data_IF_839166798492
#
_entry.id   IF_839166798492
#
_cell.length_a   1.000
_cell.length_b   1.000
_cell.length_c   1.000
_cell.angle_alpha   90.00
_cell.angle_beta   90.00
_cell.angle_gamma   90.00
#
_symmetry.space_group_name_H-M   'P 1'
#
loop_
_entity.id
_entity.type
_entity.pdbx_description
1 polymer ?
#
# COMPACT_ATOMS: atom_id res chain seq x y z
N UNK A 1 -34.88 19.10 9.36
CA UNK A 1 -34.64 17.83 8.73
C UNK A 1 -36.04 16.99 8.24
N UNK A 2 -36.30 16.69 7.00
CA UNK A 2 -37.61 16.35 6.76
C UNK A 2 -37.49 14.62 6.07
N UNK A 3 -38.85 13.78 5.91
CA UNK A 3 -38.90 12.71 5.55
C UNK A 3 -38.41 13.01 3.84
N UNK A 4 -37.82 11.93 3.53
CA UNK A 4 -37.06 11.72 1.84
C UNK A 4 -38.03 11.71 0.76
N UNK A 5 -39.23 12.69 0.53
CA UNK A 5 -39.59 12.81 -0.56
C UNK A 5 -39.50 13.98 -1.21
N UNK A 6 -40.06 14.14 -2.66
CA UNK A 6 -39.22 15.18 -3.58
C UNK A 6 -40.17 16.35 -2.95
N UNK A 7 -41.61 16.23 -2.28
CA UNK A 7 -42.12 16.98 -1.57
C UNK A 7 -42.01 17.46 -0.28
N UNK A 8 -41.65 17.00 0.32
CA UNK A 8 -41.59 17.31 2.07
C UNK A 8 -39.79 17.62 1.80
N UNK A 9 -38.91 17.91 0.96
CA UNK A 9 -38.02 18.25 0.34
C UNK A 9 -37.99 19.42 0.47
N UNK A 10 -38.94 20.17 -0.22
CA UNK A 10 -38.84 21.37 -0.48
C UNK A 10 -39.49 22.25 0.24
N UNK A 11 -40.78 21.69 0.93
CA UNK A 11 -40.77 22.09 2.09
C UNK A 11 -40.21 22.63 3.80
N UNK A 12 -38.75 21.82 3.70
CA UNK A 12 -37.55 21.94 4.31
C UNK A 12 -36.96 22.93 3.88
N UNK A 13 -36.58 23.48 3.08
CA UNK A 13 -35.48 24.86 2.83
C UNK A 13 -36.06 25.97 2.72
N UNK A 14 -35.58 26.40 4.18
CA UNK A 14 -35.57 27.78 4.39
C UNK A 14 -34.89 28.53 3.46
N UNK A 15 -35.45 29.51 2.50
CA UNK A 15 -35.59 30.58 1.76
C UNK A 15 -34.64 31.76 2.60
N UNK A 16 -34.33 31.68 3.65
CA UNK A 16 -33.39 33.14 4.40
C UNK A 16 -32.20 33.14 3.63
N UNK A 17 -31.70 32.29 3.17
CA UNK A 17 -29.69 32.57 2.38
C UNK A 17 -29.48 32.61 1.30
N UNK A 18 -30.70 33.00 0.20
CA UNK A 18 -31.16 32.84 -0.95
C UNK A 18 -31.77 34.19 -1.43
N UNK A 19 -31.12 34.95 -2.30
CA UNK A 19 -32.31 35.99 -2.56
C UNK A 19 -31.90 37.02 -4.43
N UNK A 20 -32.48 37.88 -4.76
CA UNK A 20 -32.35 38.57 -5.94
C UNK A 20 -30.80 38.64 -6.02
N UNK A 21 -30.06 38.33 -7.00
CA UNK A 21 -28.84 38.24 -7.72
C UNK A 21 -27.69 37.55 -6.88
N UNK A 22 -28.09 36.35 -6.39
CA UNK A 22 -27.50 35.39 -6.28
C UNK A 22 -27.70 34.74 -7.30
N UNK A 23 -26.11 33.81 -7.97
CA UNK A 23 -26.61 33.02 -8.64
C UNK A 23 -25.93 31.53 -7.77
N UNK A 24 -27.28 30.18 -7.65
CA UNK A 24 -27.39 29.11 -7.47
C UNK A 24 -27.31 27.82 -8.02
N UNK A 25 -26.81 26.73 -7.62
CA UNK A 25 -26.87 25.27 -8.20
C UNK A 25 -27.80 24.32 -6.87
N UNK A 26 -28.55 23.59 -6.93
CA UNK A 26 -28.82 22.30 -6.12
C UNK A 26 -27.79 21.09 -6.32
N UNK A 27 -27.22 20.41 -5.65
CA UNK A 27 -26.54 19.43 -5.42
C UNK A 27 -27.05 18.37 -4.39
N UNK A 28 -27.34 17.25 -5.17
CA UNK A 28 -28.33 15.70 -4.52
C UNK A 28 -27.54 14.91 -4.12
N UNK A 29 -27.39 14.41 -2.82
CA UNK A 29 -26.19 13.25 -2.56
C UNK A 29 -27.36 12.29 -2.11
N UNK A 30 -27.57 11.70 -2.73
CA UNK A 30 -28.63 10.42 -1.76
C UNK A 30 -28.17 9.09 -1.05
N UNK A 31 -28.39 8.23 -0.46
CA UNK A 31 -27.58 7.09 0.42
C UNK A 31 -29.13 6.07 0.99
N UNK A 32 -29.04 4.95 0.19
CA UNK A 32 -30.78 4.12 0.09
C UNK A 32 -31.36 4.15 -1.01
N UNK A 33 -32.35 3.07 -1.02
CA UNK A 33 -33.85 3.24 -1.89
C UNK A 33 -34.44 3.87 -2.30
N UNK A 34 -34.59 4.68 -2.93
CA UNK A 34 -35.63 5.68 -3.50
C UNK A 34 -36.51 5.56 -5.18
N UNK A 35 -37.52 6.14 -4.95
CA UNK A 35 -38.34 6.37 -6.25
C UNK A 35 -37.98 6.95 -6.92
N UNK A 36 -37.06 7.98 -7.10
CA UNK A 36 -36.72 8.93 -7.44
C UNK A 36 -35.32 9.09 -7.49
N UNK A 37 -34.56 9.99 -8.52
CA UNK A 37 -33.20 10.50 -8.73
C UNK A 37 -32.78 11.50 -7.97
N UNK A 38 -31.33 11.79 -7.60
CA UNK A 38 -30.68 12.56 -7.43
C UNK A 38 -31.06 13.92 -8.15
N UNK A 39 -30.93 13.78 -9.17
CA UNK A 39 -31.46 14.81 -10.94
C UNK A 39 -32.63 15.09 -10.60
N UNK A 40 -34.11 13.92 -10.14
CA UNK A 40 -35.39 14.59 -10.12
C UNK A 40 -35.17 15.61 -9.14
N UNK A 41 -34.42 15.38 -7.99
CA UNK A 41 -34.95 16.35 -6.68
C UNK A 41 -33.96 17.65 -6.77
N UNK A 42 -32.84 17.67 -7.25
CA UNK A 42 -32.31 18.81 -8.18
C UNK A 42 -32.97 19.64 -9.03
N UNK A 43 -33.41 19.25 -9.60
CA UNK A 43 -34.58 19.77 -10.96
C UNK A 43 -35.78 20.28 -10.35
N UNK A 44 -36.32 19.99 -9.08
CA UNK A 44 -38.03 19.96 -8.78
C UNK A 44 -37.43 21.00 -7.31
N UNK A 45 -36.57 21.41 -7.01
CA UNK A 45 -35.79 22.28 -6.10
C UNK A 45 -35.18 23.34 -6.58
N UNK A 46 -34.74 22.52 -7.78
CA UNK A 46 -34.06 24.30 -8.23
C UNK A 46 -35.04 25.07 -9.09
N UNK A 47 -36.09 24.76 -9.86
CA UNK A 47 -37.29 25.42 -10.33
C UNK A 47 -37.91 26.03 -9.32
N UNK A 48 -38.34 25.44 -8.49
CA UNK A 48 -38.90 25.88 -7.53
C UNK A 48 -38.31 27.65 -6.51
N UNK A 49 -36.87 26.89 -6.01
CA UNK A 49 -36.43 28.36 -5.55
C UNK A 49 -36.19 29.28 -6.39
N UNK A 50 -35.72 29.11 -7.72
CA UNK A 50 -35.54 30.26 -8.94
C UNK A 50 -37.27 31.13 -8.73
N UNK A 51 -37.97 30.61 -8.85
CA UNK A 51 -39.37 31.25 -8.45
C UNK A 51 -39.89 31.98 -7.61
N UNK A 52 -39.21 31.67 -5.94
CA UNK A 52 -39.32 32.01 -4.60
C UNK A 52 -38.70 32.93 -4.22
N UNK A 53 -37.31 32.86 -4.75
CA UNK A 53 -36.34 33.80 -4.50
C UNK A 53 -35.69 34.65 -5.55
N UNK A 54 -36.44 34.88 -6.22
CA UNK A 54 -35.89 35.54 -7.94
C UNK A 54 -33.78 35.27 -8.00
N UNK A 55 -33.50 34.44 -7.46
CA UNK A 55 -32.06 33.79 -7.59
C UNK A 55 -32.33 33.00 -8.88
N UNK A 56 -30.76 32.83 -9.68
CA UNK A 56 -30.85 32.48 -10.88
C UNK A 56 -29.88 30.90 -10.39
N UNK A 57 -30.67 30.17 -11.65
CA UNK A 57 -29.96 29.02 -11.59
C UNK A 57 -28.64 28.88 -12.46
N UNK A 58 -27.49 28.65 -11.42
CA UNK A 58 -26.05 28.92 -12.54
C UNK A 58 -25.52 27.41 -12.10
N UNK A 59 -24.91 26.62 -13.19
CA UNK A 59 -24.76 24.95 -13.20
C UNK A 59 -23.37 24.98 -13.09
N UNK A 60 -22.30 25.69 -13.26
CA UNK A 60 -21.52 26.11 -13.34
C UNK A 60 -20.62 26.73 -12.68
N UNK A 61 -21.06 28.46 -12.66
CA UNK A 61 -20.45 29.27 -11.94
C UNK A 61 -21.26 29.91 -10.56
N UNK A 62 -22.05 29.27 -10.37
CA UNK A 62 -22.80 29.59 -9.07
C UNK A 62 -22.21 30.15 -7.79
N UNK A 63 -22.45 31.29 -7.26
CA UNK A 63 -21.90 31.48 -5.76
C UNK A 63 -22.10 30.40 -4.84
N UNK A 64 -23.38 30.20 -4.52
CA UNK A 64 -24.37 29.83 -3.40
C UNK A 64 -24.62 28.24 -4.15
N UNK A 65 -24.55 27.16 -3.32
CA UNK A 65 -25.04 25.81 -3.35
C UNK A 65 -26.45 25.33 -2.58
N UNK A 66 -27.52 24.83 -2.93
CA UNK A 66 -28.42 24.47 -1.82
C UNK A 66 -28.06 22.63 -1.66
N UNK A 67 -27.49 22.33 -0.58
CA UNK A 67 -26.85 21.36 -0.51
C UNK A 67 -27.95 20.07 0.25
N UNK A 68 -28.59 18.97 -0.88
CA UNK A 68 -29.48 18.30 -0.19
C UNK A 68 -28.69 17.25 -0.17
N UNK A 69 -28.55 16.26 1.43
CA UNK A 69 -28.21 15.18 1.73
C UNK A 69 -29.67 14.47 2.40
N UNK A 70 -29.75 13.30 1.39
CA UNK A 70 -30.86 11.97 1.72
C UNK A 70 -29.61 11.22 2.33
N UNK A 71 -30.31 10.41 3.67
CA UNK A 71 -29.52 9.23 4.09
C UNK A 71 -31.00 8.04 4.22
N UNK A 72 -31.25 7.14 4.03
CA UNK A 72 -32.26 6.63 4.35
C UNK A 72 -33.80 7.50 4.04
N UNK A 73 -34.43 7.56 5.04
CA UNK A 73 -36.02 7.95 5.01
C UNK A 73 -35.63 9.48 5.33
N UNK A 74 -34.29 9.81 5.84
CA UNK A 74 -34.16 11.46 6.32
C UNK A 74 -33.52 12.15 4.95
N UNK A 75 -33.92 13.51 5.35
CA UNK A 75 -33.09 14.51 4.61
C UNK A 75 -32.37 15.86 5.05
N UNK A 76 -32.20 16.45 4.59
CA UNK A 76 -30.93 17.26 4.85
C UNK A 76 -30.70 18.39 4.50
N UNK A 77 -30.96 19.64 4.03
CA UNK A 77 -31.01 20.86 3.46
C UNK A 77 -30.66 21.86 3.90
N UNK A 78 -29.45 22.29 3.23
CA UNK A 78 -28.82 23.73 3.39
C UNK A 78 -28.34 24.62 2.10
N UNK A 79 -28.16 25.67 3.08
CA UNK A 79 -27.55 26.88 1.19
C UNK A 79 -25.86 27.22 1.83
N UNK A 80 -24.92 26.90 1.18
CA UNK A 80 -23.55 27.33 1.55
C UNK A 80 -23.07 27.63 0.57
N UNK A 81 -22.12 29.53 0.18
CA UNK A 81 -21.34 29.78 -0.44
C UNK A 81 -21.07 28.66 -1.56
N UNK A 82 -20.38 28.32 -2.76
CA UNK A 82 -20.31 27.43 -3.32
C UNK A 82 -18.81 27.22 -2.96
N UNK A 83 -18.01 27.94 -2.64
CA UNK A 83 -16.26 28.27 -2.22
C UNK A 83 -16.36 27.56 -1.04
N UNK A 84 -17.37 27.46 -0.44
CA UNK A 84 -16.81 26.68 0.84
C UNK A 84 -16.93 24.71 0.73
N UNK A 85 -17.58 24.43 -0.40
CA UNK A 85 -18.01 23.04 -0.69
C UNK A 85 -16.16 22.39 -0.93
N UNK A 86 -15.60 21.98 -0.55
CA UNK A 86 -14.50 20.74 -0.85
C UNK A 86 -15.36 19.91 -1.55
N UNK A 87 -14.75 19.69 -2.52
CA UNK A 87 -15.18 19.21 -3.99
C UNK A 87 -13.85 18.53 -4.11
N UNK A 88 -13.49 16.89 -4.10
CA UNK A 88 -11.91 16.38 -4.30
C UNK A 88 -12.58 16.19 -5.66
N UNK A 89 -11.39 16.84 -6.56
CA UNK A 89 -11.32 16.25 -8.06
C UNK A 89 -10.56 15.03 -8.35
N UNK A 90 -11.89 14.12 -8.84
CA UNK A 90 -10.74 12.98 -8.97
C UNK A 90 -10.11 12.70 -10.52
N UNK A 91 -8.57 13.05 -10.11
CA UNK A 91 -7.58 12.99 -11.16
C UNK A 91 -7.53 11.95 -11.52
N UNK A 92 -7.07 11.46 -12.91
CA UNK A 92 -5.91 10.22 -13.47
C UNK A 92 -4.61 10.52 -13.00
N UNK A 93 -4.60 9.94 -11.90
CA UNK A 93 -2.99 10.20 -11.11
C UNK A 93 -2.53 8.73 -11.64
N UNK A 94 -1.56 9.14 -12.49
CA UNK A 94 -0.81 7.56 -12.58
C UNK A 94 0.88 7.68 -11.11
N UNK A 95 0.67 6.59 -9.84
CA UNK A 95 1.40 6.48 -8.86
C UNK A 95 2.98 6.78 -9.78
N UNK A 96 3.09 5.93 -10.94
CA UNK A 96 4.48 5.83 -11.19
C UNK A 96 5.01 6.07 -13.20
N UNK A 97 5.51 6.71 -13.54
CA UNK A 97 6.19 6.68 -14.91
C UNK A 97 6.13 5.61 -15.65
N UNK A 98 5.53 5.54 -16.76
CA UNK A 98 5.74 4.43 -18.01
C UNK A 98 7.05 3.73 -17.53
N UNK A 99 6.82 2.25 -17.20
CA UNK A 99 8.29 1.71 -17.13
C UNK A 99 8.35 1.53 -15.76
N UNK A 100 7.97 2.33 -15.07
CA UNK A 100 9.20 2.36 -13.55
C UNK A 100 8.04 1.86 -12.56
N UNK A 101 6.94 1.82 -12.37
CA UNK A 101 6.05 0.63 -11.61
C UNK A 101 6.83 -0.63 -11.81
N UNK A 102 7.13 -0.96 -10.34
CA UNK A 102 7.93 -1.91 -9.71
C UNK A 102 6.65 -3.31 -9.91
N UNK A 103 7.26 -4.67 -10.46
CA UNK A 103 6.02 -5.78 -10.86
C UNK A 103 6.01 -6.03 -9.39
N UNK A 104 6.59 -6.28 -8.26
CA UNK A 104 6.20 -6.51 -6.54
C UNK A 104 6.50 -5.34 -5.84
N UNK A 105 5.37 -5.11 -5.03
CA UNK A 105 5.94 -4.54 -3.63
C UNK A 105 6.96 -4.73 -2.80
N UNK A 106 7.70 -5.87 -3.30
CA UNK A 106 8.78 -6.14 -2.37
C UNK A 106 9.92 -5.62 -2.95
N UNK A 107 10.06 -5.22 -4.29
CA UNK A 107 11.20 -4.44 -4.67
C UNK A 107 11.17 -3.03 -3.77
N UNK A 108 10.48 -2.11 -3.12
CA UNK A 108 10.31 -1.51 -2.24
C UNK A 108 11.18 -1.85 -1.07
N UNK A 109 11.06 -2.67 -0.72
CA UNK A 109 11.23 -3.35 0.94
C UNK A 109 13.28 -3.40 0.77
N UNK A 110 13.63 -3.98 0.07
CA UNK A 110 14.72 -4.63 -0.03
C UNK A 110 15.58 -3.31 -0.60
N UNK A 111 15.26 -2.15 -1.12
CA UNK A 111 15.90 -1.14 -1.50
C UNK A 111 15.78 -0.34 -0.57
N UNK A 112 14.85 -0.25 0.59
CA UNK A 112 15.00 0.66 1.76
C UNK A 112 15.72 -0.19 2.72
N UNK A 113 15.61 -1.37 2.67
CA UNK A 113 16.40 -2.02 3.83
C UNK A 113 18.06 -2.03 3.47
N UNK A 114 18.77 -2.36 2.16
CA UNK A 114 19.69 -1.98 1.92
C UNK A 114 20.35 -0.38 2.30
N UNK A 115 19.44 0.74 1.77
CA UNK A 115 19.56 2.03 2.35
C UNK A 115 19.55 2.24 3.94
N UNK A 116 18.65 1.54 4.45
CA UNK A 116 18.59 1.80 5.67
C UNK A 116 19.44 0.93 6.83
N UNK A 117 20.03 0.08 6.19
CA UNK A 117 21.08 -0.19 7.09
C UNK A 117 22.85 -0.08 6.38
N UNK A 118 22.65 0.67 5.54
CA UNK A 118 24.01 0.87 5.06
C UNK A 118 24.69 0.15 4.13
N UNK A 119 23.88 -0.88 3.38
CA UNK A 119 24.25 -2.24 3.37
C UNK A 119 24.74 -2.19 1.35
N UNK A 120 26.54 -2.06 1.13
CA UNK A 120 26.54 -1.81 -0.33
C UNK A 120 26.47 -2.93 -0.89
N UNK A 121 25.41 -3.44 -1.72
CA UNK A 121 25.97 -4.36 -2.41
C UNK A 121 26.74 -4.37 -3.73
N UNK A 122 27.88 -5.19 -4.07
CA UNK A 122 29.03 -4.50 -5.46
C UNK A 122 28.74 -5.78 -5.87
N UNK A 123 29.38 -5.57 -6.98
CA UNK A 123 29.27 -6.75 -7.89
C UNK A 123 29.90 -7.47 -8.47
N UNK A 124 30.81 -8.08 -7.37
CA UNK A 124 31.38 -8.77 -6.66
C UNK A 124 30.94 -10.08 -5.84
N UNK A 125 29.61 -9.36 -5.44
CA UNK A 125 28.81 -10.45 -4.25
C UNK A 125 27.56 -11.79 -4.56
N UNK A 126 27.69 -12.52 -4.18
CA UNK A 126 26.91 -13.80 -4.52
C UNK A 126 26.19 -13.66 -3.10
N UNK A 127 24.78 -13.06 -4.20
CA UNK A 127 23.54 -13.44 -3.16
C UNK A 127 22.42 -14.91 -2.68
N UNK A 128 22.00 -14.95 -1.88
CA UNK A 128 21.37 -16.13 -1.73
C UNK A 128 19.79 -15.58 -1.67
N UNK A 129 18.38 -15.45 -2.49
CA UNK A 129 17.35 -15.22 -2.16
C UNK A 129 16.31 -16.02 -1.49
N UNK A 130 16.02 -16.10 -0.78
CA UNK A 130 15.28 -17.53 0.06
C UNK A 130 13.65 -17.05 -0.19
N UNK A 131 12.78 -17.70 -0.59
CA UNK A 131 11.55 -17.53 -0.78
C UNK A 131 11.41 -16.64 -1.88
N UNK A 132 12.36 -16.51 -3.37
CA UNK A 132 12.38 -15.76 -3.95
C UNK A 132 11.12 -15.05 -4.32
N UNK A 133 10.36 -16.23 -4.67
CA UNK A 133 9.03 -16.13 -5.49
C UNK A 133 8.29 -15.05 -5.63
N UNK A 134 7.99 -14.49 -6.17
CA UNK A 134 8.09 -14.22 -7.98
C UNK A 134 9.55 -13.37 -8.61
N UNK A 135 10.34 -12.83 -7.15
CA UNK A 135 11.12 -12.28 -8.11
C UNK A 135 11.62 -10.90 -7.35
N UNK A 136 11.10 -10.02 -6.44
CA UNK A 136 10.53 -8.89 -6.23
C UNK A 136 12.06 -8.85 -5.99
N UNK A 137 12.72 -9.13 -4.37
CA UNK A 137 14.15 -8.61 -3.90
C UNK A 137 14.89 -9.78 -5.08
N UNK A 138 15.11 -10.63 -5.82
CA UNK A 138 15.41 -11.35 -6.73
C UNK A 138 16.36 -10.14 -7.44
N UNK A 139 15.32 -9.48 -8.29
CA UNK A 139 15.41 -8.59 -9.71
C UNK A 139 16.37 -7.40 -9.18
N UNK A 140 16.12 -7.02 -7.74
CA UNK A 140 17.00 -5.62 -7.47
C UNK A 140 18.35 -6.10 -7.09
N UNK A 141 18.60 -7.14 -6.13
CA UNK A 141 19.67 -7.83 -5.82
C UNK A 141 20.52 -8.50 -6.97
N UNK A 142 19.75 -8.74 -8.29
CA UNK A 142 20.25 -8.80 -9.83
C UNK A 142 21.29 -8.25 -10.38
N UNK A 143 20.21 -7.23 -9.80
CA UNK A 143 20.69 -5.58 -10.60
C UNK A 143 22.24 -4.75 -9.83
N UNK A 144 22.54 -5.49 -9.36
CA UNK A 144 23.90 -4.63 -8.64
C UNK A 144 24.87 -5.82 -7.96
N UNK A 145 24.24 -6.97 -8.15
CA UNK A 145 25.20 -7.97 -7.43
C UNK A 145 26.19 -8.95 -8.79
N UNK A 146 26.85 -9.30 -8.45
CA UNK A 146 27.71 -10.33 -9.69
C UNK A 146 26.52 -11.80 -10.10
N UNK A 147 25.87 -11.74 -8.71
CA UNK A 147 24.80 -13.44 -9.31
C UNK A 147 23.93 -13.47 -7.88
N UNK A 148 22.43 -14.05 -8.07
CA UNK A 148 21.63 -14.33 -7.47
C UNK A 148 21.33 -15.61 -7.47
N UNK A 149 21.46 -16.45 -6.15
CA UNK A 149 20.77 -17.70 -6.41
C UNK A 149 19.02 -17.03 -6.02
N UNK A 150 18.32 -17.71 -6.58
CA UNK A 150 16.95 -17.83 -6.11
C UNK A 150 16.39 -19.15 -5.29
N UNK A 151 16.07 -18.97 -4.44
CA UNK A 151 15.31 -20.01 -3.79
C UNK A 151 14.01 -20.16 -3.71
N UNK A 152 12.99 -20.82 -4.13
CA UNK A 152 11.51 -21.12 -4.06
C UNK A 152 10.94 -22.14 -4.69
N UNK A 153 10.17 -23.25 -4.41
CA UNK A 153 9.45 -23.54 -4.88
C UNK A 153 8.10 -23.22 -6.29
N UNK A 154 8.08 -21.88 -6.29
CA UNK A 154 7.13 -21.52 -6.87
C UNK A 154 7.88 -21.04 -7.90
N UNK A 155 7.28 -20.20 -9.51
CA UNK A 155 7.79 -19.91 -10.15
C UNK A 155 7.80 -18.32 -10.04
N UNK A 156 9.71 -18.66 -10.58
CA UNK A 156 9.68 -16.79 -10.52
C UNK A 156 8.84 -15.91 -11.90
N UNK A 157 9.04 -14.84 -11.89
CA UNK A 157 8.00 -14.33 -13.06
C UNK A 157 9.28 -14.20 -14.42
N UNK A 158 8.56 -14.46 -15.48
CA UNK A 158 9.51 -14.81 -16.73
C UNK A 158 10.68 -13.92 -16.90
N UNK A 159 10.83 -12.67 -16.52
CA UNK A 159 11.91 -11.41 -16.73
C UNK A 159 12.62 -11.02 -15.60
N UNK A 160 12.36 -11.97 -14.70
CA UNK A 160 13.85 -12.42 -13.26
C UNK A 160 14.29 -13.62 -13.82
N UNK A 161 13.51 -14.84 -14.54
CA UNK A 161 13.62 -15.95 -14.59
C UNK A 161 14.65 -16.42 -16.17
N UNK A 162 14.56 -15.05 -17.02
CA UNK A 162 15.46 -14.58 -17.93
C UNK A 162 16.80 -13.61 -17.84
N UNK A 163 16.74 -13.59 -16.54
CA UNK A 163 18.14 -12.92 -15.99
C UNK A 163 19.42 -13.55 -15.98
N UNK A 164 20.43 -13.05 -16.55
CA UNK A 164 21.65 -13.58 -17.41
C UNK A 164 22.40 -14.46 -16.21
N UNK A 165 22.33 -13.29 -14.71
CA UNK A 165 23.21 -13.39 -13.23
C UNK A 165 22.06 -14.21 -12.51
N UNK A 166 20.74 -14.97 -12.45
CA UNK A 166 19.72 -15.08 -11.90
C UNK A 166 20.12 -16.47 -12.26
N UNK A 167 20.11 -17.44 -11.17
CA UNK A 167 19.98 -18.98 -10.86
C UNK A 167 18.69 -18.92 -9.97
N UNK A 168 17.59 -20.47 -10.75
CA UNK A 168 16.25 -20.33 -9.71
C UNK A 168 16.67 -21.80 -9.26
N UNK A 169 16.77 -22.09 -8.01
CA UNK A 169 16.52 -23.38 -7.55
C UNK A 169 14.94 -23.52 -7.56
N UNK A 170 14.75 -24.40 -7.79
CA UNK A 170 12.67 -25.10 -6.97
C UNK A 170 12.49 -25.65 -6.41
N UNK A 171 13.40 -25.31 -5.05
CA UNK A 171 13.04 -26.16 -3.77
C UNK A 171 12.96 -25.50 -2.70
N UNK A 172 12.22 -26.08 -1.33
CA UNK A 172 12.91 -25.37 -0.52
C UNK A 172 13.79 -24.98 0.70
N UNK A 173 14.25 -24.19 1.09
CA UNK A 173 15.61 -23.45 1.79
C UNK A 173 16.04 -24.44 2.50
N UNK A 174 15.90 -25.62 3.24
CA UNK A 174 16.14 -26.41 3.31
C UNK A 174 16.68 -27.78 3.04
N UNK A 175 15.90 -27.79 1.97
CA UNK A 175 16.43 -28.80 0.45
C UNK A 175 17.77 -27.90 -0.27
N UNK A 176 18.73 -27.13 -0.01
CA UNK A 176 19.44 -26.23 -1.16
C UNK A 176 20.69 -27.62 -1.11
N UNK A 177 20.96 -27.52 -2.11
CA UNK A 177 22.09 -28.56 -2.00
C UNK A 177 23.39 -28.09 -2.01
N UNK A 178 23.96 -28.94 -1.34
CA UNK A 178 25.40 -29.24 -0.13
C UNK A 178 26.37 -27.64 -1.09
N UNK A 179 26.47 -28.38 -2.71
CA UNK A 179 27.58 -27.69 -3.58
C UNK A 179 26.98 -25.99 -4.31
N UNK A 180 25.88 -25.51 -3.61
CA UNK A 180 25.38 -24.20 -3.72
C UNK A 180 26.20 -22.95 -3.48
N UNK A 181 27.71 -23.71 -3.03
CA UNK A 181 28.29 -22.09 -3.01
C UNK A 181 28.51 -21.50 -1.67
N UNK A 182 28.72 -20.73 -1.32
CA UNK A 182 29.06 -20.11 -0.53
C UNK A 182 28.90 -18.06 -0.67
N UNK A 183 27.73 -17.67 0.17
CA UNK A 183 27.44 -15.99 -0.31
C UNK A 183 27.81 -14.78 0.86
N UNK A 184 27.35 -13.37 -0.26
CA UNK A 184 28.44 -12.65 0.90
C UNK A 184 26.85 -12.05 1.39
N UNK A 185 25.68 -12.32 0.85
CA UNK A 185 24.20 -11.85 1.53
C UNK A 185 23.33 -12.81 1.54
N UNK A 186 22.90 -13.09 2.38
CA UNK A 186 21.26 -13.94 2.17
C UNK A 186 20.42 -12.84 2.41
N UNK A 187 19.28 -13.05 1.77
CA UNK A 187 17.85 -12.43 1.73
C UNK A 187 16.87 -13.43 2.40
N UNK A 188 15.93 -13.00 3.09
CA UNK A 188 14.78 -13.59 3.37
C UNK A 188 13.27 -12.81 3.40
N UNK A 189 12.10 -12.92 2.74
CA UNK A 189 10.61 -11.82 2.75
C UNK A 189 9.98 -12.71 2.81
N UNK A 190 10.08 -14.37 2.82
CA UNK A 190 8.80 -15.41 2.81
C UNK A 190 7.97 -14.80 4.20
N UNK A 191 6.93 -15.53 4.05
CA UNK A 191 5.71 -15.20 4.66
C UNK A 191 5.50 -16.41 5.57
N UNK A 192 6.43 -16.62 6.73
CA UNK A 192 6.53 -17.97 7.79
C UNK A 192 6.24 -17.26 8.72
N UNK A 193 6.29 -18.32 9.75
CA UNK A 193 6.68 -17.64 11.49
C UNK A 193 7.80 -17.33 11.48
N UNK A 194 7.86 -16.18 12.61
CA UNK A 194 9.06 -15.74 12.87
C UNK A 194 9.72 -16.92 13.38
N UNK A 195 9.95 -17.48 14.40
CA UNK A 195 10.59 -18.93 14.71
C UNK A 195 10.78 -19.62 13.25
N UNK A 196 10.05 -19.94 12.96
CA UNK A 196 10.54 -20.26 11.27
C UNK A 196 11.74 -19.82 10.38
N UNK A 197 11.37 -18.60 10.56
CA UNK A 197 12.26 -17.83 9.40
C UNK A 197 13.97 -17.82 9.93
N UNK A 198 13.52 -17.70 11.33
CA UNK A 198 14.71 -17.61 11.91
C UNK A 198 15.86 -19.02 11.96
N UNK A 199 15.30 -20.03 12.13
CA UNK A 199 15.54 -21.37 12.14
C UNK A 199 16.05 -21.67 11.22
N UNK A 200 15.00 -21.26 9.89
CA UNK A 200 16.13 -21.17 8.41
C UNK A 200 17.06 -20.36 8.05
N UNK A 201 16.92 -19.77 8.61
CA UNK A 201 18.20 -18.12 8.84
C UNK A 201 19.29 -18.68 9.06
N UNK A 202 19.18 -19.53 10.41
CA UNK A 202 20.57 -20.05 10.77
C UNK A 202 20.96 -21.39 10.07
N UNK A 203 20.13 -22.49 10.02
CA UNK A 203 20.75 -23.37 8.87
C UNK A 203 21.48 -23.10 7.85
N UNK A 204 21.01 -21.65 7.04
CA UNK A 204 21.85 -21.21 6.01
C UNK A 204 23.07 -20.35 6.43
N UNK A 205 23.14 -20.15 7.92
CA UNK A 205 24.49 -19.30 7.66
C UNK A 205 25.86 -19.63 7.68
N UNK A 206 25.92 -20.75 7.83
CA UNK A 206 26.91 -21.90 7.39
C UNK A 206 27.54 -21.32 5.53
N UNK A 207 26.14 -21.41 5.13
CA UNK A 207 26.56 -20.75 3.49
C UNK A 207 26.91 -19.18 3.25
N UNK A 208 26.89 -18.24 4.27
CA UNK A 208 27.78 -16.99 4.27
C UNK A 208 29.03 -17.30 4.45
N UNK A 209 30.20 -16.52 3.35
CA UNK A 209 31.45 -16.28 4.24
C UNK A 209 31.62 -15.41 5.35
N UNK A 210 32.28 -15.64 5.57
CA UNK A 210 32.94 -15.05 6.87
C UNK A 210 32.95 -13.37 6.65
N UNK A 211 32.50 -12.48 7.73
CA UNK A 211 31.87 -11.48 7.77
C UNK A 211 30.47 -11.12 6.70
N UNK A 212 29.78 -12.13 6.16
CA UNK A 212 29.35 -12.12 5.35
C UNK A 212 27.91 -11.62 6.32
N UNK A 213 26.69 -11.06 5.66
CA UNK A 213 25.72 -10.45 6.13
C UNK A 213 24.19 -10.96 5.73
N UNK A 214 23.80 -10.73 6.56
CA UNK A 214 21.95 -11.36 6.53
C UNK A 214 20.73 -10.10 6.33
N UNK A 215 19.95 -9.98 5.23
CA UNK A 215 18.77 -9.11 5.72
C UNK A 215 17.11 -9.77 5.50
N UNK A 216 16.71 -10.04 6.27
CA UNK A 216 15.37 -10.82 6.66
C UNK A 216 14.24 -9.80 7.02
N UNK A 217 13.06 -10.26 7.18
CA UNK A 217 11.73 -9.65 7.59
C UNK A 217 11.05 -10.56 8.43
N UNK A 218 10.85 -9.59 9.67
CA UNK A 218 9.99 -10.75 10.49
C UNK A 218 8.24 -9.91 10.49
N UNK A 219 7.38 -11.14 10.19
CA UNK A 219 6.28 -11.03 10.08
C UNK A 219 5.48 -11.28 11.11
N UNK A 220 4.56 -10.08 11.50
CA UNK A 220 4.10 -10.35 12.50
C UNK A 220 2.41 -11.29 13.02
N UNK A 221 2.61 -12.13 12.95
CA UNK A 221 1.26 -13.23 12.95
C UNK A 221 0.60 -12.97 14.13
N UNK A 222 1.15 -11.92 14.96
CA UNK A 222 -0.38 -11.30 16.55
C UNK A 222 0.02 -9.94 16.84
N UNK A 223 -0.48 -9.15 17.42
CA UNK A 223 -0.65 -7.77 17.59
C UNK A 223 0.84 -7.67 18.56
N UNK A 224 0.98 -8.70 19.18
CA UNK A 224 2.50 -8.82 20.12
C UNK A 224 3.82 -8.45 19.59
N UNK A 225 4.11 -7.57 18.50
CA UNK A 225 4.70 -7.42 17.74
C UNK A 225 6.34 -7.21 18.36
N UNK A 226 6.28 -6.81 19.25
CA UNK A 226 7.59 -6.77 20.06
C UNK A 226 8.21 -8.32 20.81
N UNK A 227 7.03 -8.82 20.82
CA UNK A 227 7.48 -10.53 21.27
C UNK A 227 7.99 -11.25 19.74
N UNK A 228 7.19 -11.38 18.49
CA UNK A 228 7.58 -11.45 17.66
C UNK A 228 9.13 -11.05 17.36
N UNK A 229 9.71 -10.09 17.24
CA UNK A 229 11.07 -9.71 16.96
C UNK A 229 11.97 -10.36 18.11
N UNK A 230 11.48 -10.23 19.16
CA UNK A 230 12.59 -10.81 20.14
C UNK A 230 12.66 -12.42 19.83
N UNK A 231 11.38 -13.25 19.53
CA UNK A 231 11.76 -14.46 19.65
C UNK A 231 12.61 -14.71 18.20
N UNK A 232 12.44 -14.19 17.42
CA UNK A 232 13.23 -14.39 15.82
C UNK A 232 14.64 -13.74 16.52
N UNK A 233 15.04 -13.01 16.88
CA UNK A 233 15.84 -12.49 17.36
C UNK A 233 16.93 -13.49 18.31
N UNK A 234 16.37 -13.65 19.52
CA UNK A 234 16.59 -14.71 20.46
C UNK A 234 17.32 -16.21 19.84
N UNK A 235 16.20 -16.93 18.70
CA UNK A 235 17.00 -18.00 17.66
C UNK A 235 18.66 -17.69 16.22
N UNK A 236 17.89 -16.35 16.28
CA UNK A 236 19.22 -15.56 15.33
C UNK A 236 20.29 -15.57 16.06
N UNK A 237 20.21 -15.55 17.38
CA UNK A 237 21.92 -15.09 18.05
C UNK A 237 22.37 -15.99 18.15
N UNK A 238 22.10 -17.75 17.84
CA UNK A 238 23.03 -18.55 17.69
C UNK A 238 24.47 -18.82 16.77
N UNK A 239 23.69 -18.06 15.21
CA UNK A 239 24.34 -17.98 14.17
C UNK A 239 24.89 -16.76 14.03
N UNK A 240 24.24 -15.22 14.26
CA UNK A 240 24.59 -14.35 13.92
C UNK A 240 24.50 -13.29 15.06
N UNK A 241 25.39 -11.94 14.41
CA UNK A 241 25.37 -10.98 15.83
C UNK A 241 25.11 -9.32 15.19
N UNK A 242 25.58 -8.36 15.67
CA UNK A 242 25.04 -7.00 15.08
C UNK A 242 23.48 -6.68 14.52
N UNK A 243 22.65 -7.25 15.44
CA UNK A 243 21.19 -6.95 14.54
C UNK A 243 20.63 -5.43 15.22
N UNK A 244 20.42 -5.11 14.27
CA UNK A 244 19.55 -3.68 13.55
C UNK A 244 18.07 -4.35 12.73
N UNK A 245 17.41 -3.61 13.49
CA UNK A 245 15.79 -3.79 13.73
C UNK A 245 15.25 -2.79 13.13
N UNK A 246 14.52 -2.23 11.71
CA UNK A 246 13.87 -1.24 11.56
C UNK A 246 12.43 -1.63 11.22
N UNK A 247 11.97 -0.84 11.13
CA UNK A 247 10.53 -0.58 10.55
C UNK A 247 10.33 0.25 9.53
N UNK A 248 10.55 -0.62 8.02
CA UNK A 248 10.73 0.67 6.91
C UNK A 248 9.75 0.81 6.55
N UNK A 249 9.18 2.08 5.41
CA UNK A 249 7.68 2.56 5.15
C UNK A 249 6.90 1.35 4.70
N UNK A 250 7.94 0.73 3.60
CA UNK A 250 6.72 -0.27 3.53
C UNK A 250 6.62 -1.56 3.73
N UNK A 251 7.23 -1.83 5.06
CA UNK A 251 6.84 -2.75 6.10
C UNK A 251 5.39 -2.73 6.72
N UNK A 252 4.49 -3.30 6.28
CA UNK A 252 3.22 -3.25 6.86
C UNK A 252 2.92 -3.92 8.02
N UNK A 253 2.16 -5.43 8.26
CA UNK A 253 3.12 -6.32 9.22
C UNK A 253 4.09 -6.61 9.51
N UNK A 254 5.31 -6.39 9.59
CA UNK A 254 6.61 -6.97 8.89
C UNK A 254 7.39 -6.18 9.86
N UNK A 255 8.48 -6.34 9.90
CA UNK A 255 9.66 -5.48 9.92
C UNK A 255 11.04 -5.65 9.40
N UNK A 256 11.75 -5.45 8.98
CA UNK A 256 12.99 -5.28 8.48
C UNK A 256 14.28 -5.50 9.55
N UNK A 257 15.21 -6.54 9.40
CA UNK A 257 16.01 -7.34 10.38
C UNK A 257 17.49 -7.24 9.31
N UNK A 258 18.29 -7.04 9.82
CA UNK A 258 20.11 -7.26 9.63
C UNK A 258 20.86 -7.43 10.72
N UNK A 259 21.71 -8.54 9.86
CA UNK A 259 22.49 -9.16 11.12
C UNK A 259 23.99 -9.55 10.37
N UNK A 260 24.92 -9.66 10.84
CA UNK A 260 26.08 -10.50 9.83
C UNK A 260 26.13 -11.70 10.93
N UNK A 261 26.93 -12.68 10.36
CA UNK A 261 27.70 -13.93 10.51
C UNK A 261 28.26 -13.98 11.89
N UNK A 262 28.39 -14.65 12.58
CA UNK A 262 29.50 -14.93 13.84
C UNK A 262 30.11 -15.75 13.14
N UNK A 263 31.52 -15.17 13.97
CA UNK A 263 32.94 -15.26 13.18
C UNK A 263 32.83 -16.59 14.33
#
# INVERSE_FOLDING_TARGET
AAKASVEALYEAVSIGDLGEGDTFRVSCTRRGSHEFRSRDVEVTVGMRLEEETDAVVDLKSSSKTVVVQIFQDLAYVGVTPSVNLLVKEIKRFRKYAKGERPFTRAEFKIREALKAFDVEVTNDFMVLDVGAAPGGWTKVLAGMARGVVAVDPADLHPSVEEMSNVTHLRCRAEDLPEDVGEFDLITNDMNISPTESAEIMNALAERLREGGAAIMTVKFVTRERRRHTREAIGILEEAYTDFKVKRLPHNRYETSVYMHKKS
#
